data_IF_590412066598
#
_entry.id   IF_590412066598
#
_cell.length_a   1.000
_cell.length_b   1.000
_cell.length_c   1.000
_cell.angle_alpha   90.00
_cell.angle_beta   90.00
_cell.angle_gamma   90.00
#
_symmetry.space_group_name_H-M   'P 1'
#
loop_
_entity.id
_entity.type
_entity.pdbx_description
1 polymer ?
#
# COMPACT_ATOMS: atom_id res chain seq x y z
N UNK A 1 -22.78 2.66 2.87
CA UNK A 1 -21.61 3.37 1.82
C UNK A 1 -20.71 3.19 0.82
N UNK A 2 -21.22 3.47 -0.42
CA UNK A 2 -20.34 2.84 -1.68
C UNK A 2 -18.86 3.16 -1.77
N UNK A 3 -17.77 2.01 -2.17
CA UNK A 3 -17.04 1.66 -1.94
C UNK A 3 -16.30 2.28 -3.83
N UNK A 4 -16.08 3.29 -3.72
CA UNK A 4 -15.94 3.98 -5.09
C UNK A 4 -14.64 3.08 -5.33
N UNK A 5 -15.10 2.82 -6.98
CA UNK A 5 -14.45 2.37 -7.70
C UNK A 5 -13.43 3.03 -8.53
N UNK A 6 -12.48 4.36 -7.89
CA UNK A 6 -11.63 4.68 -8.97
C UNK A 6 -11.10 4.01 -9.83
N UNK A 7 -11.65 4.03 -10.72
CA UNK A 7 -10.35 3.77 -12.07
C UNK A 7 -9.26 4.55 -12.15
N UNK A 8 -7.89 3.87 -11.71
CA UNK A 8 -6.93 4.05 -11.74
C UNK A 8 -6.48 4.49 -13.01
N UNK A 9 -6.27 5.92 -12.67
CA UNK A 9 -5.48 6.49 -14.12
C UNK A 9 -4.31 6.59 -13.83
N UNK A 10 -3.92 5.76 -12.91
CA UNK A 10 -2.46 6.21 -12.49
C UNK A 10 -1.49 5.61 -13.30
N UNK A 11 -2.12 3.94 -14.07
CA UNK A 11 -1.45 3.02 -14.25
C UNK A 11 -1.76 2.88 -16.07
N UNK A 12 -1.30 2.75 -16.87
CA UNK A 12 -1.53 2.63 -17.91
C UNK A 12 -0.81 0.86 -18.68
N UNK A 13 -1.52 0.66 -19.42
CA UNK A 13 -1.10 -0.95 -20.13
C UNK A 13 -0.55 -1.00 -21.68
N UNK A 14 0.55 -1.28 -21.57
CA UNK A 14 1.32 -1.22 -22.68
C UNK A 14 0.88 -1.82 -23.92
N UNK A 15 0.78 -0.88 -24.99
CA UNK A 15 -0.29 -1.54 -26.39
C UNK A 15 -1.61 -1.65 -26.69
N UNK A 16 -2.22 -1.07 -25.37
CA UNK A 16 -3.72 -1.58 -25.25
C UNK A 16 -4.26 -0.31 -24.99
N UNK A 17 -5.31 -0.18 -25.42
CA UNK A 17 -6.04 1.62 -25.13
C UNK A 17 -6.62 1.86 -23.77
N UNK A 18 -7.75 2.52 -23.45
CA UNK A 18 -8.33 2.70 -22.23
C UNK A 18 -8.96 1.27 -21.56
N UNK A 19 -8.46 0.12 -21.09
CA UNK A 19 -8.83 -0.77 -20.12
C UNK A 19 -9.03 -0.51 -18.83
N UNK A 20 -10.24 -0.77 -18.62
CA UNK A 20 -10.26 -1.01 -16.62
C UNK A 20 -9.58 -1.44 -16.23
N UNK A 21 -8.33 -0.89 -15.26
CA UNK A 21 -7.69 -1.33 -14.86
C UNK A 21 -8.09 -1.37 -12.76
N UNK A 22 -7.72 -2.47 -12.35
CA UNK A 22 -7.57 -2.35 -10.89
C UNK A 22 -6.64 -2.80 -10.42
N UNK A 23 -5.53 -2.23 -9.15
CA UNK A 23 -5.08 -2.29 -8.26
C UNK A 23 -5.29 -3.85 -7.29
N UNK A 24 -4.49 -4.82 -7.31
CA UNK A 24 -4.88 -5.74 -7.02
C UNK A 24 -5.07 -5.95 -4.99
N UNK A 25 -6.13 -6.48 -4.61
CA UNK A 25 -5.88 -6.66 -2.77
C UNK A 25 -4.77 -6.85 -2.12
N UNK A 26 -4.23 -8.23 -2.62
CA UNK A 26 -3.19 -9.10 -1.98
C UNK A 26 -1.54 -8.52 -1.54
N UNK A 27 -1.15 -7.27 -2.87
CA UNK A 27 -0.46 -7.23 -2.72
C UNK A 27 -0.53 -5.11 -2.52
N UNK A 28 -1.64 -4.70 -2.85
CA UNK A 28 -1.83 -3.40 -2.92
C UNK A 28 -0.90 -2.88 -3.64
N UNK A 29 -0.97 -2.48 -4.63
CA UNK A 29 0.70 -1.98 -5.48
C UNK A 29 0.29 0.04 -5.41
N UNK A 30 1.43 0.27 -4.88
CA UNK A 30 1.57 2.05 -4.98
C UNK A 30 2.84 2.16 -6.26
N UNK A 31 2.43 3.38 -6.35
CA UNK A 31 3.49 3.79 -8.08
C UNK A 31 4.53 4.02 -7.25
N UNK A 32 5.97 3.49 -8.15
CA UNK A 32 7.01 2.90 -7.41
C UNK A 32 7.06 2.04 -7.25
N UNK A 33 6.48 0.80 -7.13
CA UNK A 33 6.04 -0.99 -7.00
C UNK A 33 6.80 -0.99 -8.23
N UNK A 34 7.35 -2.10 -8.69
CA UNK A 34 7.29 -3.09 -9.67
C UNK A 34 5.98 -3.49 -9.98
N UNK A 35 5.46 -3.62 -11.18
CA UNK A 35 3.62 -3.67 -11.34
C UNK A 35 3.95 -4.83 -12.37
N UNK A 36 3.26 -5.42 -12.54
CA UNK A 36 2.93 -6.53 -13.67
C UNK A 36 0.79 -6.57 -13.85
N UNK A 37 0.52 -6.30 -15.15
CA UNK A 37 -0.81 -6.35 -15.28
C UNK A 37 -0.95 -7.95 -15.44
N UNK A 38 -2.40 -7.88 -15.15
CA UNK A 38 -2.85 -9.65 -15.34
C UNK A 38 -4.68 -9.33 -15.90
N UNK A 39 -4.63 -9.97 -17.06
CA UNK A 39 -6.25 -9.86 -17.74
C UNK A 39 -6.83 -10.29 -17.04
N UNK A 40 -7.82 -10.44 -16.18
CA UNK A 40 -8.90 -11.18 -15.51
C UNK A 40 -9.75 -11.44 -16.67
N UNK A 41 -10.62 -12.92 -16.28
CA UNK A 41 -11.99 -13.10 -17.24
C UNK A 41 -12.89 -12.16 -17.08
N UNK A 42 -13.31 -10.82 -16.28
CA UNK A 42 -14.01 -9.78 -17.00
C UNK A 42 -14.02 -8.76 -17.54
N UNK A 43 -13.01 -9.02 -18.63
CA UNK A 43 -12.11 -8.09 -19.88
C UNK A 43 -11.74 -6.22 -18.93
N UNK A 44 -11.44 -6.75 -17.60
CA UNK A 44 -10.34 -5.81 -16.92
C UNK A 44 -8.71 -6.15 -16.14
N UNK A 45 -8.01 -5.31 -16.12
CA UNK A 45 -6.41 -5.64 -16.16
C UNK A 45 -6.20 -5.62 -14.24
N UNK A 46 -6.02 -6.62 -13.42
CA UNK A 46 -5.41 -6.85 -12.02
C UNK A 46 -3.89 -6.29 -12.19
N UNK A 47 -3.44 -5.29 -11.38
CA UNK A 47 -2.40 -4.97 -11.45
C UNK A 47 -1.85 -5.60 -10.18
N UNK A 48 -1.00 -6.14 -10.10
CA UNK A 48 -0.07 -6.61 -9.13
C UNK A 48 1.46 -5.94 -9.16
N UNK A 49 1.76 -6.17 -7.51
CA UNK A 49 3.90 -6.07 -7.25
C UNK A 49 4.21 -7.43 -8.03
N UNK A 50 5.53 -7.08 -8.52
CA UNK A 50 6.49 -7.57 -9.23
C UNK A 50 6.67 -8.96 -8.41
N UNK A 51 6.81 -9.05 -7.66
CA UNK A 51 7.37 -9.85 -6.27
C UNK A 51 6.30 -10.59 -5.59
N UNK A 52 5.09 -10.47 -6.14
CA UNK A 52 3.62 -10.85 -5.10
C UNK A 52 3.54 -12.59 -5.32
N UNK A 53 3.49 -13.22 -4.45
CA UNK A 53 2.99 -15.02 -4.81
C UNK A 53 2.17 -15.00 -5.53
N UNK A 54 0.92 -14.74 -5.33
CA UNK A 54 -0.25 -14.54 -6.47
C UNK A 54 -0.01 -14.19 -8.07
N UNK A 55 1.26 -13.03 -8.01
CA UNK A 55 1.62 -12.60 -9.86
C UNK A 55 2.33 -13.70 -10.27
N UNK A 56 3.13 -14.47 -9.45
CA UNK A 56 4.28 -15.28 -9.91
C UNK A 56 3.46 -16.62 -9.98
N UNK A 57 1.84 -17.06 -9.50
CA UNK A 57 1.57 -18.22 -9.85
C UNK A 57 1.01 -18.12 -11.34
N UNK A 58 0.16 -16.72 -11.26
CA UNK A 58 -0.40 -16.52 -12.50
C UNK A 58 -0.02 -16.26 -13.44
N UNK A 59 1.33 -16.00 -13.54
CA UNK A 59 2.59 -15.59 -14.54
C UNK A 59 3.22 -16.96 -14.94
N UNK A 60 3.10 -17.98 -14.01
CA UNK A 60 3.27 -19.34 -14.22
C UNK A 60 2.79 -20.51 -15.01
N UNK A 61 1.40 -20.28 -14.45
CA UNK A 61 0.47 -20.82 -15.02
C UNK A 61 -0.80 -20.31 -16.36
N UNK A 62 -0.35 -18.96 -16.27
CA UNK A 62 -1.11 -17.97 -17.13
C UNK A 62 -0.69 -17.26 -17.92
N UNK A 63 0.85 -17.64 -18.06
CA UNK A 63 1.38 -16.19 -19.32
C UNK A 63 0.75 -15.63 -19.77
N UNK A 64 0.20 -16.37 -20.53
CA UNK A 64 -0.95 -15.89 -21.63
C UNK A 64 -1.47 -14.76 -21.71
N UNK A 65 -1.87 -14.75 -20.13
CA UNK A 65 -2.46 -13.22 -20.04
C UNK A 65 -2.23 -12.40 -19.01
N UNK A 66 -0.61 -12.62 -19.05
CA UNK A 66 0.32 -11.73 -18.62
C UNK A 66 0.37 -10.34 -19.65
N UNK A 67 0.37 -9.18 -19.03
CA UNK A 67 0.83 -7.94 -19.78
C UNK A 67 0.96 -6.98 -19.28
N UNK A 68 2.26 -6.24 -20.06
CA UNK A 68 3.14 -5.39 -19.60
C UNK A 68 2.21 -4.05 -18.96
N UNK A 69 3.08 -3.24 -17.81
CA UNK A 69 2.24 -2.31 -17.31
C UNK A 69 3.26 -1.35 -16.71
N UNK A 70 2.89 -0.05 -16.73
CA UNK A 70 3.46 1.22 -16.25
C UNK A 70 2.59 2.01 -15.14
N UNK A 71 3.56 2.28 -14.33
CA UNK A 71 3.01 4.01 -13.54
C UNK A 71 2.59 5.29 -14.50
N UNK A 72 1.76 5.71 -14.45
CA UNK A 72 1.65 7.10 -15.81
C UNK A 72 2.61 8.08 -14.83
N UNK A 73 2.89 8.86 -15.77
CA UNK A 73 3.52 9.62 -15.34
C UNK A 73 3.12 10.98 -14.96
N UNK A 74 3.08 11.93 -13.64
CA UNK A 74 2.15 13.02 -13.45
C UNK A 74 0.83 12.75 -13.26
N UNK A 75 0.30 11.15 -13.08
CA UNK A 75 -1.12 11.21 -12.28
C UNK A 75 -0.75 11.45 -11.18
N UNK A 76 -1.44 12.54 -10.41
CA UNK A 76 -1.68 13.13 -9.12
C UNK A 76 -2.59 11.71 -8.47
N UNK A 77 -2.34 10.86 -8.38
CA UNK A 77 -3.65 9.93 -7.44
C UNK A 77 -2.26 9.50 -5.89
N UNK A 78 -3.41 10.42 -5.01
CA UNK A 78 -3.05 9.52 -3.72
C UNK A 78 -3.57 8.28 -3.98
N UNK A 79 -2.89 7.56 -2.92
CA UNK A 79 -2.81 6.18 -2.36
C UNK A 79 -2.99 5.43 -1.35
N UNK A 80 -3.72 5.07 -1.03
CA UNK A 80 -3.84 4.36 0.38
C UNK A 80 -2.78 3.31 0.68
N UNK A 81 -2.20 3.59 1.78
CA UNK A 81 -0.79 2.78 2.42
C UNK A 81 -1.63 2.38 3.58
N UNK A 82 -0.88 1.74 4.01
CA UNK A 82 -1.63 0.43 5.69
C UNK A 82 -0.40 -0.05 5.82
N UNK A 83 0.22 0.63 7.29
CA UNK A 83 1.43 0.52 8.10
C UNK A 83 1.12 -0.58 8.97
N UNK A 84 1.76 -1.48 10.06
CA UNK A 84 2.16 -1.77 10.99
C UNK A 84 2.71 -1.40 11.97
N UNK A 85 2.64 -0.77 13.09
CA UNK A 85 4.04 -0.44 14.55
C UNK A 85 3.96 -1.51 15.03
N UNK A 86 5.04 -1.87 15.15
CA UNK A 86 5.03 -2.56 16.81
C UNK A 86 6.37 -2.19 17.48
N UNK A 87 5.57 -1.96 18.95
CA UNK A 87 6.07 -1.09 20.06
C UNK A 87 5.99 -1.17 21.28
N UNK A 88 7.04 -1.38 22.23
CA UNK A 88 7.02 -1.49 23.51
C UNK A 88 5.81 -0.08 24.46
N UNK A 89 4.74 -0.66 25.03
CA UNK A 89 3.47 0.24 25.36
C UNK A 89 4.05 1.38 26.33
N UNK A 90 4.11 2.60 26.39
CA UNK A 90 4.28 3.21 27.33
C UNK A 90 3.70 4.35 26.96
N UNK A 91 3.08 5.19 28.24
CA UNK A 91 2.44 6.12 28.13
C UNK A 91 3.12 7.68 26.97
N UNK A 92 2.04 7.95 26.23
CA UNK A 92 1.91 8.48 25.11
C UNK A 92 2.49 8.15 23.88
N UNK A 93 3.18 7.11 23.73
CA UNK A 93 2.91 6.14 22.51
C UNK A 93 2.08 6.62 20.90
N UNK A 94 0.84 6.56 21.24
CA UNK A 94 -0.22 6.55 20.28
C UNK A 94 -0.30 7.39 20.05
N UNK A 95 0.49 8.83 20.69
CA UNK A 95 0.19 10.33 20.88
C UNK A 95 1.81 10.75 19.44
N UNK A 96 2.72 10.26 20.08
CA UNK A 96 3.93 10.36 19.67
C UNK A 96 4.11 9.76 18.16
N UNK A 97 3.41 8.42 18.10
CA UNK A 97 3.00 7.98 16.40
C UNK A 97 2.51 8.82 15.83
N UNK A 98 0.95 9.47 16.17
CA UNK A 98 -0.03 10.44 15.50
C UNK A 98 0.71 11.45 14.64
N UNK A 99 1.31 11.93 16.23
CA UNK A 99 2.20 13.51 15.50
C UNK A 99 3.01 13.16 14.79
N UNK A 100 3.72 12.07 14.80
CA UNK A 100 5.01 12.43 14.13
C UNK A 100 4.76 11.91 12.41
N UNK A 101 3.81 10.82 12.76
CA UNK A 101 2.90 11.04 10.90
C UNK A 101 2.24 12.10 10.34
N UNK A 102 1.88 13.20 11.37
CA UNK A 102 1.39 14.35 11.12
C UNK A 102 2.52 14.99 10.73
N UNK A 103 3.61 14.55 11.05
CA UNK A 103 4.72 16.32 10.68
C UNK A 103 5.06 15.69 9.56
N UNK A 104 5.01 14.56 8.83
CA UNK A 104 4.99 13.42 7.48
C UNK A 104 3.96 14.00 6.59
N UNK A 105 3.16 15.19 7.28
CA UNK A 105 2.19 15.62 6.33
C UNK A 105 1.04 14.57 5.40
N UNK A 106 1.47 13.15 6.36
CA UNK A 106 0.12 12.34 5.58
C UNK A 106 -0.93 12.52 6.98
N UNK A 107 -1.82 12.18 5.97
CA UNK A 107 -3.84 12.21 6.29
C UNK A 107 -3.92 10.87 6.57
N UNK A 108 -3.86 10.56 8.00
CA UNK A 108 -4.55 9.60 8.73
C UNK A 108 -5.78 8.99 8.30
N UNK A 109 -6.62 8.33 7.90
CA UNK A 109 -7.92 8.06 7.44
C UNK A 109 -8.29 6.94 8.44
N UNK A 110 -7.60 6.41 9.13
CA UNK A 110 -7.88 5.02 10.31
C UNK A 110 -6.81 4.54 11.20
N UNK A 111 -6.78 4.15 12.37
CA UNK A 111 -6.10 3.45 13.11
C UNK A 111 -6.77 2.52 13.91
N UNK A 112 -6.15 1.76 14.56
CA UNK A 112 -6.33 0.64 15.13
C UNK A 112 -5.53 0.30 15.98
N UNK A 113 -5.10 0.34 17.27
CA UNK A 113 -4.68 0.07 17.97
C UNK A 113 -4.73 -0.87 19.25
N UNK A 114 -4.10 -2.54 19.52
CA UNK A 114 -3.99 -3.23 20.44
C UNK A 114 -2.95 -3.25 21.47
N UNK A 115 -3.05 -3.95 22.54
CA UNK A 115 -1.84 -3.86 23.57
C UNK A 115 -2.02 -5.11 23.60
N UNK A 116 -0.51 -6.47 23.68
CA UNK A 116 -0.81 -7.51 23.95
C UNK A 116 -0.78 -7.91 25.60
N UNK A 117 -0.63 -8.99 25.91
CA UNK A 117 -0.24 -8.65 27.81
C UNK A 117 0.75 -8.76 27.72
N UNK A 118 1.70 -9.20 27.03
CA UNK A 118 3.30 -8.56 27.36
C UNK A 118 3.81 -7.51 27.17
N UNK A 119 2.69 -6.38 26.92
CA UNK A 119 2.86 -4.89 26.64
C UNK A 119 3.45 -4.44 25.26
N UNK A 120 3.32 -5.64 24.15
CA UNK A 120 3.76 -5.46 22.72
C UNK A 120 2.22 -4.38 22.05
N UNK A 121 2.59 -2.97 21.78
CA UNK A 121 1.65 -2.44 21.40
C UNK A 121 1.52 -2.75 19.66
N UNK A 122 0.78 -3.00 19.09
CA UNK A 122 -0.01 -3.27 17.93
C UNK A 122 -0.08 -2.10 17.10
N UNK A 123 0.22 -1.39 16.21
CA UNK A 123 -0.83 -0.09 15.53
C UNK A 123 -1.06 -0.18 14.62
N UNK A 124 -1.59 0.10 13.88
CA UNK A 124 -2.40 -0.56 12.65
C UNK A 124 -2.79 1.00 11.84
N UNK A 125 -2.08 1.95 10.73
CA UNK A 125 -2.27 3.10 10.42
C UNK A 125 -2.46 2.55 9.03
N UNK A 126 -3.48 3.83 8.51
CA UNK A 126 -3.79 3.64 6.92
C UNK A 126 -3.86 5.71 7.05
N UNK A 127 -3.24 5.41 5.71
CA UNK A 127 -3.44 6.64 5.67
C UNK A 127 -3.13 6.75 3.55
N UNK A 128 -3.73 8.07 3.45
CA UNK A 128 -3.41 8.47 2.02
C UNK A 128 -2.12 9.46 1.57
N UNK A 129 -1.46 9.26 0.67
CA UNK A 129 -0.20 9.43 0.51
C UNK A 129 0.00 9.53 -1.06
N UNK A 130 0.57 10.75 -1.68
CA UNK A 130 0.73 11.27 -3.26
C UNK A 130 2.30 10.99 -4.22
N UNK A 131 3.09 10.18 -2.95
CA UNK A 131 4.75 9.80 -4.19
C UNK A 131 4.66 8.90 -3.01
N UNK A 132 5.37 7.42 -3.25
CA UNK A 132 5.40 6.60 -2.61
C UNK A 132 7.30 6.83 -1.93
N UNK A 133 7.59 7.49 -2.84
CA UNK A 133 9.10 7.99 -2.17
C UNK A 133 9.16 8.51 -0.73
N UNK A 134 8.02 9.26 -0.60
CA UNK A 134 7.72 9.38 0.77
C UNK A 134 7.42 8.15 1.68
N UNK A 135 6.86 7.04 1.27
CA UNK A 135 6.57 6.30 2.25
C UNK A 135 8.03 6.08 3.50
N UNK A 136 9.49 5.61 2.43
CA UNK A 136 10.48 5.48 3.29
C UNK A 136 10.93 6.10 4.37
N UNK A 137 10.46 7.42 4.08
CA UNK A 137 10.65 8.56 4.91
C UNK A 137 9.93 8.45 6.29
N UNK A 138 8.18 8.23 5.76
CA UNK A 138 7.43 8.23 6.69
C UNK A 138 8.22 7.21 7.73
N UNK A 139 8.00 5.69 7.28
CA UNK A 139 8.73 4.50 8.13
C UNK A 139 9.50 4.74 8.69
N UNK A 140 10.92 5.85 8.07
CA UNK A 140 11.68 5.64 8.94
C UNK A 140 11.93 6.63 10.15
N UNK A 141 11.31 7.62 9.72
CA UNK A 141 10.50 9.09 11.09
C UNK A 141 9.71 8.18 12.22
N UNK A 142 9.02 7.34 12.26
CA UNK A 142 8.28 6.28 13.14
C UNK A 142 8.94 5.44 13.41
N UNK A 143 10.72 4.72 13.29
CA UNK A 143 11.28 4.43 13.48
C UNK A 143 12.04 5.26 14.68
N UNK A 144 12.10 5.93 14.61
CA UNK A 144 12.78 6.61 15.39
C UNK A 144 12.55 6.83 17.07
N UNK A 145 10.72 6.64 16.79
CA UNK A 145 10.21 7.02 18.21
C UNK A 145 10.71 6.01 19.51
N UNK A 146 10.56 6.22 20.17
CA UNK A 146 11.28 5.79 21.54
C UNK A 146 10.63 4.81 21.69
N UNK A 147 10.64 2.84 21.55
CA UNK A 147 9.94 2.13 21.71
C UNK A 147 9.53 1.15 20.77
N UNK A 148 9.34 1.81 19.72
CA UNK A 148 9.26 1.10 18.45
C UNK A 148 10.27 0.05 18.17
N UNK A 149 9.46 -0.87 17.95
CA UNK A 149 10.32 -2.38 16.88
C UNK A 149 10.48 -2.21 16.14
N UNK A 150 10.21 -2.41 15.32
CA UNK A 150 9.59 -2.73 13.99
C UNK A 150 8.19 -1.70 13.59
N UNK A 151 8.61 -1.75 12.05
CA UNK A 151 7.21 -0.88 10.93
C UNK A 151 7.57 -0.82 9.64
N UNK A 152 6.34 -1.18 9.44
CA UNK A 152 6.99 -1.86 7.78
C UNK A 152 5.37 -1.92 7.22
N UNK A 153 5.33 -1.57 5.83
CA UNK A 153 3.62 -2.03 5.14
C UNK A 153 3.31 -3.16 5.32
N UNK A 154 1.92 -2.83 5.55
CA UNK A 154 0.85 -4.26 5.44
C UNK A 154 0.54 -4.31 4.20
N UNK A 155 0.23 -5.56 3.56
CA UNK A 155 -0.61 -5.85 2.61
C UNK A 155 -1.98 -5.69 3.08
N UNK A 156 -2.84 -5.93 2.59
CA UNK A 156 -4.20 -6.18 3.31
C UNK A 156 -4.21 -7.99 2.54
N UNK A 157 -4.61 -9.03 3.98
CA UNK A 157 -4.80 -9.91 4.02
C UNK A 157 -5.76 -10.13 4.68
#
# INVERSE_FOLDING_TARGET
>A
ISSSRRSSNAVEVIGVGDVLVKLARCCTPVPGDSIMGFITKGSGVSIHRGDCINADDLRSTQSERVVDVRWRAGAASVFLVNIQVEALDRPSLLADVTRTLSDQHVNILSASVTTSKDRTAFSRFTFEMADAKHLDAVLAAVRTIEGVYDVYRTTNN
#
